data_IF_859458358561
#
_entry.id   IF_859458358561
#
_cell.length_a   1.000
_cell.length_b   1.000
_cell.length_c   1.000
_cell.angle_alpha   90.00
_cell.angle_beta   90.00
_cell.angle_gamma   90.00
#
_symmetry.space_group_name_H-M   'P 1'
#
loop_
_entity.id
_entity.type
_entity.pdbx_description
1 polymer ?
#
# COMPACT_ATOMS: atom_id res chain seq x y z
N UNK A 1 -47.39 -1.71 33.97
CA UNK A 1 -46.46 -1.09 33.39
C UNK A 1 -45.41 -0.60 34.97
N UNK A 2 -44.84 -0.67 36.12
CA UNK A 2 -43.64 -0.13 36.73
C UNK A 2 -43.30 -0.82 37.73
N UNK A 3 -42.85 -2.13 37.13
CA UNK A 3 -42.18 -3.18 37.82
C UNK A 3 -40.72 -3.09 36.98
N UNK A 4 -40.30 -2.71 35.71
CA UNK A 4 -39.56 -2.93 35.26
C UNK A 4 -37.72 -1.00 35.48
N UNK A 5 -38.79 0.03 36.23
CA UNK A 5 -37.79 1.23 36.39
C UNK A 5 -37.73 0.90 37.43
N UNK A 6 -38.06 -0.63 38.88
CA UNK A 6 -37.60 -0.42 39.91
C UNK A 6 -35.99 -1.49 39.80
N UNK A 7 -35.74 -2.23 38.77
CA UNK A 7 -34.50 -2.87 37.97
C UNK A 7 -34.07 -2.27 37.62
N UNK A 8 -33.80 -1.34 36.93
CA UNK A 8 -32.89 -0.08 36.03
C UNK A 8 -31.67 0.58 36.88
N UNK A 9 -33.18 1.25 38.43
CA UNK A 9 -32.69 1.67 39.23
C UNK A 9 -31.53 0.94 40.32
N UNK A 10 -31.35 -0.49 40.10
CA UNK A 10 -30.84 -1.27 41.26
C UNK A 10 -29.28 -1.47 40.80
N UNK A 11 -29.31 -1.68 39.26
CA UNK A 11 -28.18 -2.27 38.58
C UNK A 11 -27.47 -0.57 38.53
N UNK A 12 -27.77 0.49 38.21
CA UNK A 12 -26.80 1.88 38.08
C UNK A 12 -26.18 2.11 39.92
N UNK A 13 -26.38 1.66 40.87
CA UNK A 13 -25.66 1.49 42.24
C UNK A 13 -24.37 0.65 42.72
N UNK A 14 -24.52 -0.27 41.80
CA UNK A 14 -23.27 -1.06 41.93
C UNK A 14 -22.45 -0.97 40.77
N UNK A 15 -22.46 -0.10 40.40
CA UNK A 15 -21.45 0.16 39.25
C UNK A 15 -20.35 1.69 39.44
N UNK A 16 -21.03 1.90 41.04
CA UNK A 16 -19.96 3.68 41.58
C UNK A 16 -18.98 3.24 42.57
N UNK A 17 -18.79 2.02 42.89
CA UNK A 17 -18.48 1.58 44.36
C UNK A 17 -16.50 0.78 44.02
N UNK A 18 -16.42 1.00 42.75
CA UNK A 18 -14.98 0.25 42.08
C UNK A 18 -14.06 1.35 41.39
N UNK A 19 -14.71 2.72 41.95
CA UNK A 19 -13.79 3.97 41.37
C UNK A 19 -13.13 4.73 42.44
N UNK A 20 -12.90 3.96 43.63
CA UNK A 20 -12.00 5.21 44.77
C UNK A 20 -11.07 3.75 45.86
N UNK A 21 -10.36 3.41 45.01
CA UNK A 21 -9.07 2.81 45.86
C UNK A 21 -8.22 2.53 44.81
N UNK A 22 -7.29 3.48 44.22
CA UNK A 22 -6.04 2.70 43.55
C UNK A 22 -5.68 4.27 43.44
N UNK A 23 -5.40 5.51 44.72
CA UNK A 23 -4.01 6.43 44.50
C UNK A 23 -4.24 6.86 45.94
N UNK A 24 -2.98 6.18 46.60
CA UNK A 24 -2.05 6.97 47.54
C UNK A 24 -1.23 5.93 47.74
N UNK A 25 0.17 5.85 47.58
CA UNK A 25 1.67 5.00 48.60
C UNK A 25 1.36 4.48 47.20
N UNK A 26 3.03 5.21 46.42
CA UNK A 26 4.32 4.84 47.08
C UNK A 26 4.87 6.23 46.52
N UNK A 27 5.44 7.28 46.70
CA UNK A 27 6.76 8.17 46.30
C UNK A 27 7.67 7.60 47.40
N UNK A 28 8.91 7.02 46.97
CA UNK A 28 10.33 7.26 47.07
C UNK A 28 11.21 6.13 46.75
N UNK A 29 11.97 5.98 45.05
CA UNK A 29 13.08 5.27 45.31
C UNK A 29 13.98 6.44 44.82
N UNK A 30 15.09 6.50 44.73
CA UNK A 30 16.01 6.96 44.31
C UNK A 30 16.50 6.51 43.17
N UNK A 31 17.32 7.25 42.28
CA UNK A 31 17.15 6.81 40.87
C UNK A 31 18.88 5.43 41.17
N UNK A 32 18.73 4.40 40.58
CA UNK A 32 19.95 3.50 40.92
C UNK A 32 20.38 3.94 39.20
N UNK A 33 22.19 4.10 39.80
CA UNK A 33 23.11 4.73 38.94
C UNK A 33 23.15 3.38 37.49
N UNK A 34 23.58 4.41 36.15
CA UNK A 34 23.54 3.87 34.99
C UNK A 34 25.01 3.16 34.88
N UNK A 35 24.90 2.21 34.24
CA UNK A 35 26.57 1.24 34.21
C UNK A 35 27.25 2.53 33.39
N UNK A 36 28.50 2.95 33.25
CA UNK A 36 29.60 2.87 32.64
C UNK A 36 29.95 1.97 31.76
N UNK A 37 29.62 1.59 30.59
CA UNK A 37 30.57 1.16 29.45
C UNK A 37 31.39 1.40 28.47
N UNK A 38 32.70 1.69 29.56
CA UNK A 38 33.84 2.52 29.01
C UNK A 38 35.10 1.38 29.08
N UNK A 39 35.52 0.61 28.03
CA UNK A 39 36.19 -0.58 28.23
C UNK A 39 35.95 -1.95 28.67
N UNK A 40 35.47 -2.66 27.27
CA UNK A 40 35.44 -4.12 27.03
C UNK A 40 36.39 -3.96 25.87
N UNK A 41 37.55 -5.02 26.29
CA UNK A 41 38.97 -5.05 25.32
C UNK A 41 38.84 -6.13 23.66
N UNK A 42 39.37 -5.58 23.16
CA UNK A 42 39.22 -6.09 21.61
C UNK A 42 39.77 -7.82 21.46
N UNK A 43 39.04 -8.51 21.27
CA UNK A 43 39.38 -9.39 20.54
C UNK A 43 40.32 -9.55 19.61
N UNK A 44 42.00 -9.96 19.42
CA UNK A 44 42.98 -10.51 18.74
C UNK A 44 42.10 -11.50 17.26
N UNK A 45 42.76 -10.67 15.96
CA UNK A 45 43.25 -11.52 14.95
C UNK A 45 43.92 -12.59 15.36
N UNK A 46 43.47 -13.94 14.37
CA UNK A 46 44.56 -14.98 14.22
C UNK A 46 43.45 -16.03 13.17
N UNK A 47 44.12 -16.73 11.82
CA UNK A 47 44.68 -16.17 10.87
C UNK A 47 44.05 -17.40 9.94
N UNK A 48 43.98 -16.78 8.56
CA UNK A 48 42.94 -17.18 7.52
C UNK A 48 44.06 -18.85 7.06
N UNK A 49 43.23 -19.95 6.83
CA UNK A 49 43.89 -20.77 6.10
C UNK A 49 43.73 -20.68 4.39
N UNK A 50 44.70 -20.77 3.99
CA UNK A 50 45.16 -20.90 2.60
C UNK A 50 44.40 -21.80 2.19
N UNK A 51 43.85 -22.20 1.25
CA UNK A 51 42.69 -23.76 0.60
C UNK A 51 42.44 -23.78 -0.72
N UNK A 52 43.38 -23.79 -1.47
CA UNK A 52 42.93 -24.46 -3.00
C UNK A 52 41.94 -24.17 -3.88
N UNK A 53 42.16 -23.71 -4.86
CA UNK A 53 41.41 -23.39 -6.29
C UNK A 53 41.08 -24.69 -6.77
N UNK A 54 39.76 -25.05 -6.85
CA UNK A 54 39.20 -25.98 -7.47
C UNK A 54 38.46 -25.36 -8.79
N UNK A 55 38.72 -25.93 -9.92
CA UNK A 55 38.19 -26.03 -11.05
C UNK A 55 36.37 -26.55 -10.79
N UNK A 56 35.64 -26.08 -12.17
CA UNK A 56 34.38 -26.60 -12.11
C UNK A 56 34.92 -27.24 -13.45
N UNK A 57 34.63 -28.59 -13.03
CA UNK A 57 34.58 -29.92 -14.73
C UNK A 57 33.84 -29.61 -15.48
N UNK A 58 34.29 -29.73 -16.77
CA UNK A 58 33.41 -29.47 -17.84
C UNK A 58 32.34 -30.07 -17.57
N UNK A 59 30.96 -30.02 -18.17
CA UNK A 59 29.98 -31.26 -18.65
C UNK A 59 29.80 -31.39 -20.08
N UNK A 60 29.60 -32.34 -20.95
CA UNK A 60 30.12 -32.85 -22.27
C UNK A 60 28.84 -32.30 -23.14
N UNK A 61 29.33 -31.54 -23.95
CA UNK A 61 28.40 -31.77 -25.48
C UNK A 61 27.73 -32.57 -25.90
N UNK A 62 26.82 -32.91 -26.36
CA UNK A 62 26.34 -33.76 -27.22
C UNK A 62 25.86 -32.83 -28.36
N UNK A 63 26.69 -33.93 -29.46
CA UNK A 63 26.81 -33.59 -31.11
C UNK A 63 25.49 -33.21 -31.63
N UNK A 64 26.09 -32.21 -32.96
CA UNK A 64 25.10 -31.58 -34.06
C UNK A 64 24.26 -32.73 -34.27
N UNK A 65 22.75 -32.86 -34.60
CA UNK A 65 22.33 -33.76 -36.02
C UNK A 65 21.95 -32.74 -36.80
N UNK A 66 22.42 -33.11 -37.98
CA UNK A 66 21.63 -32.71 -39.40
C UNK A 66 20.44 -32.36 -39.70
N UNK A 67 19.83 -31.50 -40.62
CA UNK A 67 18.38 -31.75 -40.81
C UNK A 67 17.81 -32.87 -41.55
N UNK A 68 17.08 -32.78 -41.32
CA UNK A 68 15.75 -33.71 -42.12
C UNK A 68 14.70 -32.73 -42.95
N UNK A 69 14.86 -33.30 -44.49
CA UNK A 69 13.78 -32.51 -44.96
C UNK A 69 12.38 -33.38 -44.78
N UNK A 70 11.73 -33.07 -44.41
CA UNK A 70 9.93 -33.49 -44.22
C UNK A 70 8.91 -32.15 -45.03
N UNK A 71 8.45 -32.65 -45.57
CA UNK A 71 7.23 -31.73 -46.42
C UNK A 71 6.04 -31.37 -45.68
N UNK A 72 6.10 -29.76 -45.84
CA UNK A 72 5.13 -29.53 -44.81
C UNK A 72 3.92 -29.57 -46.29
N UNK A 73 2.66 -30.15 -44.85
CA UNK A 73 1.68 -30.02 -45.37
C UNK A 73 0.69 -28.56 -44.71
N UNK A 74 0.44 -27.97 -45.15
CA UNK A 74 0.27 -26.26 -45.06
C UNK A 74 -1.51 -26.58 -44.29
N UNK A 75 -2.21 -26.51 -43.64
CA UNK A 75 -3.14 -26.23 -42.53
C UNK A 75 -3.33 -24.63 -42.53
N UNK A 76 -3.53 -23.93 -43.14
CA UNK A 76 -4.28 -22.82 -42.66
C UNK A 76 -4.86 -22.57 -41.97
N UNK A 77 -4.96 -22.83 -40.71
CA UNK A 77 -6.05 -22.58 -39.49
C UNK A 77 -5.62 -20.66 -39.85
N UNK A 78 -6.87 -20.41 -39.81
CA UNK A 78 -7.25 -18.76 -40.03
C UNK A 78 -7.04 -18.71 -38.48
N UNK A 79 -6.03 -17.66 -38.19
CA UNK A 79 -5.97 -17.03 -36.98
C UNK A 79 -7.18 -16.27 -36.90
N UNK A 80 -8.28 -16.54 -35.56
CA UNK A 80 -9.54 -15.68 -35.18
C UNK A 80 -9.06 -14.96 -34.93
N UNK A 81 -9.45 -13.41 -35.14
CA UNK A 81 -8.88 -12.48 -34.94
C UNK A 81 -9.20 -12.25 -33.27
N UNK A 82 -8.32 -11.54 -32.09
CA UNK A 82 -8.78 -11.81 -30.80
C UNK A 82 -9.80 -10.77 -30.63
N UNK A 83 -10.91 -11.50 -30.02
CA UNK A 83 -11.88 -10.54 -29.85
C UNK A 83 -11.61 -9.96 -28.82
N UNK A 84 -11.93 -8.35 -28.89
CA UNK A 84 -11.05 -6.80 -28.49
C UNK A 84 -12.05 -7.31 -26.62
N UNK A 85 -10.56 -7.38 -26.01
CA UNK A 85 -11.20 -7.65 -24.72
C UNK A 85 -12.10 -5.60 -24.03
N UNK A 86 -13.33 -6.17 -24.25
CA UNK A 86 -13.94 -4.95 -23.99
C UNK A 86 -13.50 -4.06 -22.38
N UNK A 87 -13.04 -3.10 -21.92
CA UNK A 87 -12.63 -2.51 -20.55
C UNK A 87 -14.14 -2.56 -20.21
N UNK A 88 -14.26 -2.93 -18.67
CA UNK A 88 -15.54 -3.26 -18.28
C UNK A 88 -16.26 -1.80 -18.07
N UNK A 89 -17.63 -1.30 -18.90
CA UNK A 89 -17.72 -0.03 -18.66
C UNK A 89 -18.30 0.51 -17.27
N UNK A 90 -16.99 1.43 -16.81
CA UNK A 90 -16.90 2.16 -15.57
C UNK A 90 -18.05 2.94 -15.27
N UNK A 91 -18.73 2.33 -14.00
CA UNK A 91 -19.80 2.98 -13.19
C UNK A 91 -19.78 4.38 -13.47
N UNK A 92 -20.71 5.45 -13.81
CA UNK A 92 -20.92 7.17 -13.81
C UNK A 92 -20.05 7.31 -12.56
N UNK A 93 -19.38 7.10 -11.30
CA UNK A 93 -18.97 7.53 -10.55
C UNK A 93 -17.53 7.51 -10.00
N UNK A 94 -17.17 6.58 -11.45
CA UNK A 94 -15.43 6.54 -11.74
C UNK A 94 -14.96 7.05 -13.36
N UNK A 95 -16.36 7.70 -14.00
CA UNK A 95 -16.28 8.46 -15.09
C UNK A 95 -16.16 9.98 -14.76
N UNK A 96 -16.01 10.06 -13.63
CA UNK A 96 -15.90 11.64 -13.31
C UNK A 96 -14.88 11.60 -12.40
N UNK A 97 -13.66 13.19 -12.90
CA UNK A 97 -13.03 13.52 -11.77
C UNK A 97 -13.74 13.49 -10.34
N UNK A 98 -13.19 12.69 -9.78
CA UNK A 98 -13.51 12.65 -8.16
C UNK A 98 -12.90 13.77 -7.25
N UNK A 99 -13.95 14.69 -6.84
CA UNK A 99 -13.15 15.89 -6.09
C UNK A 99 -13.27 15.74 -4.49
N UNK A 100 -11.95 16.19 -3.75
CA UNK A 100 -10.95 15.79 -2.69
C UNK A 100 -11.45 16.81 -2.04
N UNK A 101 -11.95 16.63 -0.96
CA UNK A 101 -12.31 17.52 0.07
C UNK A 101 -11.22 18.11 0.72
N UNK A 102 -11.77 19.53 1.20
CA UNK A 102 -10.35 20.62 1.75
C UNK A 102 -11.01 20.24 3.51
N UNK A 103 -9.69 19.66 4.20
CA UNK A 103 -10.19 19.67 5.97
C UNK A 103 -9.69 20.93 6.50
N UNK A 104 -10.42 21.31 7.30
CA UNK A 104 -10.11 22.41 8.42
C UNK A 104 -9.65 22.02 9.62
N UNK A 105 -9.27 20.59 9.63
CA UNK A 105 -8.17 19.81 10.70
C UNK A 105 -7.46 18.69 9.99
N UNK A 106 -6.10 18.22 10.62
CA UNK A 106 -5.73 17.52 10.08
C UNK A 106 -5.98 16.17 10.57
N UNK A 107 -6.40 15.21 10.48
CA UNK A 107 -5.96 13.66 11.14
C UNK A 107 -4.60 13.47 11.68
N UNK A 108 -4.91 12.96 12.71
CA UNK A 108 -3.55 12.73 13.29
C UNK A 108 -3.06 10.95 12.54
N UNK A 109 -2.18 11.23 12.17
CA UNK A 109 -1.13 10.06 11.79
C UNK A 109 -0.76 8.86 12.76
N UNK A 110 -1.95 7.83 12.78
CA UNK A 110 -1.38 7.08 14.18
C UNK A 110 -2.20 6.00 13.78
N UNK A 111 -2.37 5.96 12.34
CA UNK A 111 -2.91 4.51 12.06
C UNK A 111 -4.32 4.11 12.02
N UNK A 112 -5.07 5.35 12.92
CA UNK A 112 -6.49 4.67 13.09
C UNK A 112 -7.29 5.28 12.25
N UNK A 113 -8.23 4.83 11.71
CA UNK A 113 -9.57 5.96 10.93
C UNK A 113 -10.19 6.37 11.69
N UNK A 114 -10.41 6.66 13.27
CA UNK A 114 -11.10 7.30 13.99
C UNK A 114 -11.20 8.70 13.99
N UNK A 115 -10.82 9.74 13.46
CA UNK A 115 -10.42 11.26 13.33
C UNK A 115 -11.98 11.50 13.16
N UNK A 116 -12.57 12.40 13.18
CA UNK A 116 -13.86 12.94 12.53
C UNK A 116 -13.88 13.46 11.00
N UNK A 117 -12.53 13.80 10.58
CA UNK A 117 -12.13 14.35 9.76
C UNK A 117 -12.27 13.36 8.52
N UNK A 118 -11.90 12.63 8.71
CA UNK A 118 -12.04 10.89 7.72
C UNK A 118 -13.69 10.73 6.79
N UNK A 119 -14.48 10.61 7.89
CA UNK A 119 -16.24 10.78 7.54
C UNK A 119 -16.34 12.27 6.65
N UNK A 120 -15.53 12.83 5.95
CA UNK A 120 -15.69 14.09 5.38
C UNK A 120 -15.14 13.76 3.99
N UNK A 121 -13.96 12.96 3.80
CA UNK A 121 -13.18 12.47 3.15
C UNK A 121 -14.14 11.53 1.69
N UNK A 122 -13.16 12.20 0.66
CA UNK A 122 -13.21 11.30 -0.62
C UNK A 122 -12.92 10.12 -0.25
N UNK A 123 -14.44 8.64 -0.80
CA UNK A 123 -13.61 7.90 -0.17
C UNK A 123 -14.13 6.67 -1.98
N UNK A 124 -12.70 5.94 -2.06
CA UNK A 124 -12.59 5.37 -3.25
C UNK A 124 -12.54 4.16 -2.90
N UNK A 125 -13.68 2.93 -3.60
CA UNK A 125 -14.07 2.02 -3.16
C UNK A 125 -14.27 0.76 -4.35
N UNK A 126 -14.81 -0.46 -4.38
CA UNK A 126 -15.76 -0.97 -5.18
C UNK A 126 -14.20 -1.33 -6.29
N UNK A 127 -12.75 -1.60 -5.94
CA UNK A 127 -12.06 -2.28 -6.73
C UNK A 127 -12.10 -3.31 -7.27
N UNK A 128 -11.40 -3.37 -8.37
CA UNK A 128 -11.07 -4.67 -9.51
C UNK A 128 -9.63 -5.29 -9.33
N UNK A 129 -9.68 -6.41 -9.22
CA UNK A 129 -8.63 -7.54 -9.25
C UNK A 129 -8.37 -7.18 -10.74
N UNK A 130 -7.08 -6.80 -10.71
CA UNK A 130 -6.39 -7.01 -12.53
C UNK A 130 -5.30 -8.00 -12.27
N UNK A 131 -4.89 -9.23 -11.61
CA UNK A 131 -3.80 -9.86 -11.48
C UNK A 131 -4.40 -10.87 -10.29
N UNK A 132 -4.15 -12.01 -10.20
CA UNK A 132 -4.35 -13.00 -11.49
C UNK A 132 -5.40 -12.22 -12.60
N UNK A 133 -6.90 -12.46 -12.05
CA UNK A 133 -7.97 -12.33 -12.67
C UNK A 133 -8.30 -10.74 -13.42
N UNK A 134 -9.28 -10.70 -14.33
CA UNK A 134 -9.04 -9.76 -15.71
C UNK A 134 -10.35 -8.63 -15.23
N UNK A 135 -10.33 -7.90 -14.14
CA UNK A 135 -10.66 -6.66 -13.80
C UNK A 135 -12.13 -7.42 -12.90
N UNK A 136 -12.13 -8.19 -12.15
CA UNK A 136 -13.16 -8.80 -11.56
C UNK A 136 -13.23 -8.52 -10.06
N UNK A 137 -14.44 -9.10 -8.94
CA UNK A 137 -13.94 -8.90 -7.36
C UNK A 137 -12.80 -8.73 -7.29
N UNK A 138 -11.98 -8.26 -6.50
CA UNK A 138 -11.29 -8.66 -5.57
C UNK A 138 -11.87 -9.84 -4.55
N UNK A 139 -10.69 -10.16 -3.87
CA UNK A 139 -10.67 -11.56 -2.72
C UNK A 139 -10.87 -10.75 -1.44
N UNK A 140 -10.31 -9.70 -1.08
CA UNK A 140 -10.77 -9.06 -0.20
C UNK A 140 -11.03 -7.08 -0.31
N UNK A 141 -12.36 -6.89 0.19
CA UNK A 141 -12.16 -5.54 -0.23
C UNK A 141 -11.52 -4.20 0.32
N UNK A 142 -11.35 -3.72 -0.50
CA UNK A 142 -10.74 -2.31 -0.29
C UNK A 142 -11.19 -1.12 -0.30
N UNK A 143 -10.79 0.18 1.06
CA UNK A 143 -11.88 1.45 1.14
C UNK A 143 -10.70 2.15 1.05
N UNK A 144 -10.72 3.38 0.49
CA UNK A 144 -9.18 4.77 0.40
C UNK A 144 -9.87 5.97 0.61
N UNK A 145 -9.37 6.74 1.64
CA UNK A 145 -10.33 7.64 1.93
C UNK A 145 -8.91 9.05 1.65
N UNK A 146 -9.59 10.11 0.86
CA UNK A 146 -8.59 10.76 0.45
C UNK A 146 -9.36 12.47 0.95
N UNK A 147 -8.09 12.92 1.16
CA UNK A 147 -8.55 14.73 1.91
C UNK A 147 -7.16 15.75 1.27
N UNK A 148 -7.59 16.62 1.78
CA UNK A 148 -6.42 17.90 1.69
C UNK A 148 -6.01 18.85 2.57
N UNK A 149 -5.20 19.29 3.20
CA UNK A 149 -5.16 20.65 4.07
C UNK A 149 -4.59 21.81 2.98
N UNK A 150 -4.53 22.94 4.22
CA UNK A 150 -3.24 23.99 3.40
C UNK A 150 -1.81 23.51 2.71
N UNK A 151 -1.48 22.28 3.36
CA UNK A 151 0.11 22.44 3.70
C UNK A 151 0.22 20.62 2.99
N UNK A 152 -0.46 19.41 3.52
CA UNK A 152 -0.80 18.10 2.96
C UNK A 152 -1.50 17.66 2.39
N UNK A 153 -1.73 16.70 1.67
CA UNK A 153 -2.61 15.63 0.96
C UNK A 153 -2.49 14.39 1.65
N UNK A 154 -3.43 14.02 1.70
CA UNK A 154 -3.90 12.68 3.28
C UNK A 154 -4.72 11.43 2.18
N UNK A 155 -4.10 10.30 2.73
CA UNK A 155 -4.85 9.65 2.55
C UNK A 155 -4.89 8.02 3.32
N UNK A 156 -5.91 7.78 3.87
CA UNK A 156 -6.11 6.79 4.17
C UNK A 156 -6.58 5.22 3.79
N UNK A 157 -6.04 4.13 4.35
CA UNK A 157 -6.49 3.13 3.93
C UNK A 157 -6.68 2.30 4.50
N UNK A 158 -8.11 1.47 4.65
CA UNK A 158 -8.61 0.29 4.89
C UNK A 158 -8.99 -0.79 4.30
N UNK A 159 -7.82 -1.67 4.18
CA UNK A 159 -7.82 -2.88 3.73
C UNK A 159 -7.87 -3.98 4.32
N UNK A 160 -9.42 -4.49 4.12
CA UNK A 160 -10.12 -6.04 4.66
C UNK A 160 -9.36 -7.22 4.15
N UNK A 161 -8.95 -7.78 5.61
CA UNK A 161 -8.47 -9.24 5.36
C UNK A 161 -8.83 -10.30 6.47
N UNK A 162 -8.17 -10.96 6.74
CA UNK A 162 -7.95 -11.92 8.02
C UNK A 162 -7.10 -11.71 8.52
N UNK A 163 -6.78 -10.86 9.65
CA UNK A 163 -5.79 -10.16 10.15
C UNK A 163 -3.85 -10.59 10.76
N UNK A 164 -4.43 -12.29 10.77
CA UNK A 164 -3.65 -13.58 10.96
C UNK A 164 -3.53 -13.88 9.69
N UNK A 165 -3.39 -13.81 8.63
CA UNK A 165 -2.60 -13.96 6.88
C UNK A 165 -2.24 -12.89 6.82
N UNK A 166 -2.53 -11.19 6.78
CA UNK A 166 -1.50 -9.99 6.12
C UNK A 166 0.00 -10.41 6.96
N UNK A 167 0.72 -10.33 5.66
CA UNK A 167 1.93 -10.06 5.51
C UNK A 167 2.38 -8.77 5.97
N UNK A 168 3.11 -8.87 6.99
CA UNK A 168 4.04 -7.17 7.37
C UNK A 168 5.26 -7.23 8.15
N UNK A 169 5.75 -7.31 7.36
CA UNK A 169 7.65 -7.14 8.29
C UNK A 169 7.50 -5.54 8.38
N UNK A 170 8.84 -5.40 9.67
CA UNK A 170 9.46 -4.17 9.48
C UNK A 170 10.86 -4.25 8.85
N UNK A 171 10.43 -4.13 7.49
CA UNK A 171 11.24 -4.15 6.16
C UNK A 171 12.01 -2.51 6.50
N UNK A 172 13.55 -2.50 6.41
CA UNK A 172 14.23 -1.63 5.34
C UNK A 172 13.27 -0.64 4.57
N UNK A 173 13.53 0.64 4.73
CA UNK A 173 13.04 1.16 4.08
C UNK A 173 13.39 0.96 2.10
N UNK A 174 12.24 0.84 1.34
CA UNK A 174 12.59 0.30 0.21
C UNK A 174 12.73 -1.07 -0.25
N UNK A 175 12.66 -1.71 0.67
CA UNK A 175 12.18 -3.55 0.33
C UNK A 175 10.64 -3.92 1.24
N UNK A 176 9.54 -2.85 0.84
CA UNK A 176 8.26 -3.39 0.82
C UNK A 176 7.56 -3.38 0.03
N UNK A 177 7.96 -4.36 -0.76
CA UNK A 177 7.28 -4.99 -2.23
C UNK A 177 7.02 -6.26 -2.08
N UNK A 178 7.96 -7.18 -1.39
CA UNK A 178 7.55 -8.32 -1.24
C UNK A 178 6.77 -9.05 0.07
N UNK A 179 6.02 -8.18 -0.14
CA UNK A 179 4.46 -8.26 1.34
C UNK A 179 3.74 -7.51 0.64
N UNK A 180 2.60 -8.02 1.79
CA UNK A 180 1.00 -6.80 1.54
C UNK A 180 1.42 -5.79 1.57
N UNK A 181 0.92 -4.72 0.56
CA UNK A 181 1.20 -3.54 0.59
C UNK A 181 -0.01 -2.65 -0.03
N UNK A 182 0.00 -1.50 0.06
CA UNK A 182 -1.08 -0.23 -0.46
C UNK A 182 -0.07 0.60 -1.62
N UNK A 183 -0.19 1.24 -2.39
CA UNK A 183 0.51 1.80 -3.36
C UNK A 183 -0.12 3.09 -4.00
N UNK A 184 -0.03 4.09 -4.26
CA UNK A 184 -0.74 4.90 -5.43
C UNK A 184 0.35 5.36 -6.58
N UNK A 185 0.46 5.50 -7.81
CA UNK A 185 0.57 6.57 -8.88
C UNK A 185 0.23 7.77 -9.08
N UNK A 186 0.47 8.92 -8.13
CA UNK A 186 0.03 10.42 -8.43
C UNK A 186 0.73 10.92 -9.71
N UNK A 187 0.40 11.11 -11.08
CA UNK A 187 0.53 12.14 -12.15
C UNK A 187 0.11 13.49 -11.42
N UNK A 188 0.70 14.19 -10.91
CA UNK A 188 0.44 15.66 -10.75
C UNK A 188 0.31 16.86 -12.01
N UNK A 189 0.33 16.60 -12.98
CA UNK A 189 0.77 17.29 -13.91
C UNK A 189 -0.66 16.72 -15.42
N UNK A 190 -1.03 15.87 -14.81
CA UNK A 190 -2.05 14.78 -15.66
C UNK A 190 -1.52 14.34 -17.03
N UNK A 191 -0.13 14.61 -17.58
CA UNK A 191 0.81 14.31 -18.53
C UNK A 191 0.51 12.87 -19.26
N UNK A 192 0.22 11.99 -18.51
CA UNK A 192 0.52 10.68 -18.38
C UNK A 192 1.62 10.16 -19.04
N UNK A 193 2.87 10.65 -18.66
CA UNK A 193 4.13 10.67 -18.82
C UNK A 193 4.86 10.03 -17.50
N UNK A 194 4.43 10.65 -16.38
CA UNK A 194 5.72 10.61 -15.07
C UNK A 194 4.71 10.55 -13.72
N UNK A 195 4.54 9.58 -13.22
CA UNK A 195 3.92 9.43 -11.49
C UNK A 195 4.94 9.68 -10.47
N UNK A 196 4.51 10.09 -9.16
CA UNK A 196 5.32 9.31 -8.00
C UNK A 196 4.80 7.96 -8.11
N UNK A 197 5.38 7.35 -7.30
CA UNK A 197 4.76 5.74 -6.96
C UNK A 197 5.40 5.72 -5.59
N UNK A 198 4.25 5.84 -4.60
CA UNK A 198 4.61 5.60 -3.27
C UNK A 198 3.80 4.45 -2.88
N UNK A 199 4.32 3.96 -1.80
CA UNK A 199 3.73 2.62 -1.46
C UNK A 199 3.92 2.36 0.01
N UNK A 200 3.09 1.73 0.72
CA UNK A 200 3.34 1.58 2.52
C UNK A 200 2.52 0.12 2.60
N UNK A 201 3.60 -0.90 3.15
CA UNK A 201 3.31 -1.95 3.56
C UNK A 201 2.28 -1.58 5.25
N UNK A 202 1.62 -2.71 5.77
CA UNK A 202 0.31 -2.74 6.73
C UNK A 202 0.94 -2.37 8.40
N UNK A 203 2.30 -2.13 8.04
CA UNK A 203 2.66 -1.67 9.29
C UNK A 203 3.07 0.15 8.62
N UNK A 204 2.80 0.85 7.64
CA UNK A 204 2.98 2.02 7.62
C UNK A 204 4.65 2.21 6.89
N UNK A 205 5.42 1.64 6.59
CA UNK A 205 6.70 1.48 6.17
C UNK A 205 6.58 1.92 4.86
N UNK A 206 7.23 3.02 4.08
CA UNK A 206 7.42 3.49 3.28
C UNK A 206 7.84 3.05 2.00
N UNK A 207 8.21 3.28 0.71
CA UNK A 207 8.88 3.01 -0.02
C UNK A 207 9.10 4.09 -1.37
N UNK A 208 9.01 4.73 -1.87
CA UNK A 208 8.88 5.94 -3.10
C UNK A 208 9.63 5.89 -4.43
N UNK A 209 8.87 5.90 -5.19
CA UNK A 209 9.82 6.27 -6.55
C UNK A 209 9.07 7.55 -7.49
N UNK A 210 9.84 7.75 -8.84
CA UNK A 210 8.97 7.99 -9.95
C UNK A 210 8.78 6.80 -10.87
N UNK A 211 7.69 6.63 -11.24
CA UNK A 211 7.38 5.99 -12.28
C UNK A 211 7.23 6.78 -13.81
N UNK A 212 8.17 5.93 -14.50
CA UNK A 212 8.15 7.07 -16.11
C UNK A 212 7.10 5.94 -17.14
N UNK A 213 6.41 5.72 -17.74
CA UNK A 213 5.41 5.32 -18.80
C UNK A 213 6.74 4.85 -19.64
N UNK A 214 6.64 3.88 -19.90
CA UNK A 214 7.59 2.55 -20.93
C UNK A 214 8.97 2.93 -20.35
N UNK A 215 9.61 3.35 -19.22
CA UNK A 215 10.88 3.12 -18.55
C UNK A 215 10.72 2.20 -17.41
N UNK A 216 9.45 2.06 -16.89
CA UNK A 216 9.59 2.10 -15.48
C UNK A 216 9.87 2.72 -14.19
N UNK A 217 10.08 1.97 -13.33
CA UNK A 217 9.94 3.04 -12.05
C UNK A 217 11.40 2.97 -11.58
N UNK A 218 12.08 4.34 -10.88
CA UNK A 218 13.06 4.60 -10.52
C UNK A 218 12.79 4.88 -8.78
N UNK A 219 13.77 4.30 -8.08
CA UNK A 219 13.20 4.67 -6.27
C UNK A 219 14.57 5.14 -6.20
N UNK A 220 15.66 5.95 -6.21
CA UNK A 220 16.80 6.15 -6.31
C UNK A 220 16.03 7.61 -5.74
N UNK A 221 14.92 7.79 -5.43
CA UNK A 221 14.07 9.59 -5.20
C UNK A 221 14.23 9.03 -3.71
N UNK A 222 14.40 10.35 -2.99
CA UNK A 222 13.68 10.06 -1.39
C UNK A 222 12.03 11.22 -1.11
N UNK A 223 11.20 11.03 -0.96
CA UNK A 223 9.94 11.86 -0.98
C UNK A 223 9.95 11.66 0.69
N UNK A 224 9.87 13.34 1.39
CA UNK A 224 9.66 13.43 2.35
C UNK A 224 7.90 13.01 2.67
N UNK A 225 7.49 12.55 3.57
CA UNK A 225 6.03 12.22 4.15
C UNK A 225 5.79 11.37 5.24
N UNK A 226 4.71 11.48 5.86
CA UNK A 226 4.45 11.02 7.08
C UNK A 226 3.87 9.54 7.27
N UNK A 227 3.77 8.48 7.61
CA UNK A 227 2.99 7.48 7.73
C UNK A 227 2.95 6.47 9.04
N UNK A 228 1.30 5.95 8.90
CA UNK A 228 1.33 4.93 10.22
C UNK A 228 0.99 4.17 9.93
N UNK A 229 0.81 2.37 9.62
CA UNK A 229 0.14 1.31 9.82
C UNK A 229 -0.09 0.43 10.96
N UNK A 230 -1.62 -0.41 11.01
CA UNK A 230 -1.55 -1.72 12.08
C UNK A 230 -2.36 -2.40 11.77
N UNK A 231 -2.29 -3.36 12.07
CA UNK A 231 -3.35 -4.35 11.73
C UNK A 231 -4.41 -4.31 13.03
N UNK A 232 -5.57 -4.37 12.60
CA UNK A 232 -6.92 -3.91 13.28
C UNK A 232 -7.50 -5.71 13.15
N UNK A 233 -8.84 -5.48 13.66
CA UNK A 233 -9.75 -7.35 14.09
C UNK A 233 -9.99 -7.21 12.57
N UNK A 234 -10.23 -6.78 11.30
CA UNK A 234 -10.98 -6.92 10.29
C UNK A 234 -9.64 -6.94 8.50
N UNK A 235 -8.33 -6.58 9.36
CA UNK A 235 -7.83 -6.61 8.37
C UNK A 235 -6.33 -6.08 8.65
N UNK A 236 -6.29 -4.46 7.90
CA UNK A 236 -5.13 -3.55 7.99
C UNK A 236 -5.42 -2.08 7.74
N UNK A 237 -4.94 -1.02 8.44
CA UNK A 237 -5.17 0.34 8.08
C UNK A 237 -3.89 0.78 7.99
N UNK A 238 -3.65 2.18 6.80
CA UNK A 238 -2.43 2.58 7.04
C UNK A 238 -3.16 4.47 6.59
N UNK A 239 -2.47 5.28 7.52
CA UNK A 239 -2.69 6.53 7.47
C UNK A 239 -1.54 7.47 6.91
N UNK A 240 -1.54 8.27 5.78
CA UNK A 240 -0.57 9.01 5.28
C UNK A 240 -0.73 10.42 5.36
N UNK A 241 0.49 11.15 5.31
CA UNK A 241 0.16 12.67 5.22
C UNK A 241 1.72 13.00 4.42
N UNK A 242 1.19 13.57 2.88
CA UNK A 242 2.17 13.91 1.99
C UNK A 242 1.90 15.32 2.18
N UNK A 243 3.40 15.71 2.63
CA UNK A 243 3.08 17.38 2.34
C UNK A 243 3.23 18.27 1.08
N UNK A 244 2.55 18.97 0.42
CA UNK A 244 2.58 19.41 -0.61
C UNK A 244 4.08 20.00 -0.90
N UNK A 245 4.47 20.68 -0.79
CA UNK A 245 6.12 20.91 -0.70
C UNK A 245 7.33 19.76 -0.64
N UNK A 246 6.93 18.52 -0.82
CA UNK A 246 7.41 17.43 -1.13
C UNK A 246 6.96 16.77 -2.64
N UNK A 247 6.08 17.67 -3.48
CA UNK A 247 6.07 17.28 -4.90
C UNK A 247 5.78 18.91 -5.41
N UNK A 248 6.57 18.19 -6.79
CA UNK A 248 6.01 19.01 -7.93
C UNK A 248 4.62 19.28 -8.27
N UNK A 249 3.62 20.33 -8.33
CA UNK A 249 2.24 20.62 -9.23
C UNK A 249 2.38 21.70 -9.75
N UNK A 250 0.88 21.37 -10.56
CA UNK A 250 0.35 23.07 -11.16
C UNK A 250 -0.53 23.02 -10.04
N UNK A 251 -0.28 24.72 -9.92
CA UNK A 251 -0.86 25.43 -8.98
C UNK A 251 -2.42 25.59 -9.95
N UNK A 252 -3.50 25.64 -9.30
CA UNK A 252 -4.60 26.46 -10.06
C UNK A 252 -6.52 25.12 -9.80
N UNK A 253 -7.28 26.24 -9.77
CA UNK A 253 -8.45 25.61 -9.43
C UNK A 253 -8.90 24.53 -10.79
N UNK A 254 -9.41 23.70 -10.34
CA UNK A 254 -9.70 22.44 -11.71
C UNK A 254 -8.71 22.09 -12.49
N UNK A 255 -7.82 21.85 -11.30
CA UNK A 255 -6.55 21.40 -12.19
C UNK A 255 -6.81 19.22 -11.90
N UNK A 256 -6.68 18.62 -12.68
CA UNK A 256 -6.51 17.32 -12.66
C UNK A 256 -5.10 16.78 -12.18
N UNK A 257 -5.37 16.25 -11.55
CA UNK A 257 -4.24 14.92 -11.10
C UNK A 257 -4.76 13.54 -11.39
N UNK A 258 -3.71 12.65 -11.90
CA UNK A 258 -4.02 11.32 -12.62
C UNK A 258 -3.52 10.73 -11.00
N UNK A 259 -4.76 9.65 -10.83
CA UNK A 259 -4.75 9.04 -9.52
C UNK A 259 -4.55 7.11 -9.79
N UNK A 260 -3.99 6.58 -9.56
CA UNK A 260 -4.16 4.87 -9.46
C UNK A 260 -3.79 4.81 -8.10
N UNK A 261 -4.71 3.82 -7.29
CA UNK A 261 -4.57 3.38 -6.01
C UNK A 261 -4.21 1.60 -6.14
N UNK A 262 -3.10 0.76 -5.93
CA UNK A 262 -3.32 -0.26 -5.82
C UNK A 262 -2.94 -1.24 -4.58
N UNK A 263 -3.98 -2.38 -4.20
CA UNK A 263 -3.75 -3.21 -3.45
C UNK A 263 -3.06 -4.35 -3.48
N UNK A 264 -1.72 -5.04 -3.21
CA UNK A 264 -0.97 -6.09 -3.49
C UNK A 264 -1.20 -6.78 -2.40
N UNK A 265 -1.90 -8.12 -2.82
CA UNK A 265 -1.64 -9.44 -1.53
C UNK A 265 -0.82 -10.32 -2.08
N UNK A 266 -0.06 -10.42 -1.29
CA UNK A 266 1.53 -11.01 -1.75
C UNK A 266 1.26 -12.52 -1.69
N UNK A 267 0.11 -13.42 -0.37
CA UNK A 267 -0.03 -14.23 -0.31
C UNK A 267 -1.06 -15.10 -1.38
N UNK A 268 -1.48 -14.13 -1.79
CA UNK A 268 -2.49 -14.21 -3.18
C UNK A 268 -1.81 -14.86 -4.86
N UNK A 269 -1.26 -14.94 -4.58
CA UNK A 269 -0.47 -15.03 -6.20
C UNK A 269 -0.51 -13.54 -6.70
N UNK A 270 0.37 -13.36 -5.68
CA UNK A 270 0.57 -11.37 -5.98
C UNK A 270 -0.58 -10.67 -6.10
N UNK A 271 -1.92 -10.93 -6.21
CA UNK A 271 -3.29 -10.47 -6.71
C UNK A 271 -3.19 -8.94 -6.11
N UNK A 272 -3.33 -8.31 -7.16
CA UNK A 272 -3.23 -6.59 -7.44
C UNK A 272 -4.66 -6.43 -7.61
N UNK A 273 -5.39 -5.35 -6.41
CA UNK A 273 -6.67 -4.98 -6.69
C UNK A 273 -6.25 -3.32 -6.76
N UNK A 274 -7.02 -2.44 -8.22
CA UNK A 274 -6.63 -1.26 -8.81
C UNK A 274 -8.32 -0.56 -8.65
N UNK A 275 -8.14 0.79 -7.94
CA UNK A 275 -9.56 1.30 -7.77
C UNK A 275 -9.97 1.41 -9.34
N UNK A 276 -9.29 1.75 -10.51
CA UNK A 276 -9.53 1.69 -12.00
C UNK A 276 -9.14 0.50 -12.38
N UNK A 277 -10.63 0.25 -13.38
CA UNK A 277 -9.93 -1.07 -14.09
C UNK A 277 -8.88 -1.39 -15.16
N UNK A 278 -7.94 -2.11 -15.19
CA UNK A 278 -6.89 -2.01 -16.30
C UNK A 278 -6.96 -3.19 -17.39
N UNK A 279 -6.98 -2.34 -18.41
CA UNK A 279 -7.11 -3.05 -19.64
C UNK A 279 -5.83 -3.45 -20.31
N UNK A 280 -5.46 -5.21 -20.60
CA UNK A 280 -4.30 -5.82 -20.77
C UNK A 280 -3.60 -5.06 -21.94
N UNK A 281 -5.00 -4.88 -22.81
CA UNK A 281 -4.79 -4.37 -25.01
C UNK A 281 -4.20 -2.76 -24.47
N UNK A 282 -4.05 -1.88 -23.62
CA UNK A 282 -4.04 -1.03 -23.38
C UNK A 282 -2.14 -0.74 -23.28
N UNK A 283 -1.84 0.21 -24.43
CA UNK A 283 -0.64 0.40 -23.89
C UNK A 283 -0.23 1.42 -22.78
N UNK A 284 0.17 0.71 -21.98
CA UNK A 284 0.55 1.92 -20.67
C UNK A 284 -0.42 1.59 -19.33
N UNK A 285 0.07 2.34 -18.31
CA UNK A 285 -0.47 2.64 -16.91
C UNK A 285 -0.96 3.69 -16.82
N UNK A 286 -0.70 4.70 -17.30
CA UNK A 286 -1.19 5.83 -16.40
C UNK A 286 -1.98 6.78 -17.40
N UNK A 287 -1.98 6.20 -18.49
CA UNK A 287 -3.80 6.62 -19.39
C UNK A 287 -5.05 6.27 -18.90
N UNK A 288 -4.54 5.26 -17.61
CA UNK A 288 -5.38 3.97 -17.49
C UNK A 288 -6.31 4.47 -16.11
N UNK A 289 -5.33 5.74 -15.53
CA UNK A 289 -5.79 6.32 -14.09
C UNK A 289 -7.06 7.32 -13.82
N UNK A 290 -7.39 6.66 -12.77
CA UNK A 290 -8.99 7.82 -12.21
C UNK A 290 -8.24 9.01 -12.09
N UNK A 291 -8.95 9.88 -12.34
CA UNK A 291 -8.66 11.90 -11.89
C UNK A 291 -9.37 12.32 -10.58
N UNK A 292 -8.46 12.97 -9.81
CA UNK A 292 -8.43 13.85 -8.70
C UNK A 292 -8.80 15.14 -9.05
N UNK A 293 -9.27 15.89 -8.13
CA UNK A 293 -9.02 17.90 -8.47
C UNK A 293 -10.23 17.79 -6.90
N UNK A 294 -9.90 19.27 -6.86
CA UNK A 294 -10.23 19.88 -4.91
C UNK A 294 -9.57 20.98 -5.29
#
# INVERSE_FOLDING_TARGET
>A
MMSIYRKVALLCALALVTATSVRAQVASAKPSPTPDISKASAPAATPTPKGESAEPKAVDKPAAAKPSKGKSAGAKTAAAKPAARVMPALPPEKTQPLNIPRFDKPPVIDGKLDDDVWKQAAVLKDFYQTSPGDNVAPTAPTEVFVGYDSKFLYFGFHCFDDPSKVRATVAKRDEVFGEDNVRIFLDTFNDQRRAYILGWNPLGIQQDGIFTEGQGSDFTVDIVMESKGMITSDGYTVEVAIPFKSLRYEVGKGKLWGLHVWRNIDRMNDEIDSWMPMSRDASGTLNQAGHITG
#
